data_IF_115204668291
#
_entry.id   IF_115204668291
#
_cell.length_a   1.000
_cell.length_b   1.000
_cell.length_c   1.000
_cell.angle_alpha   90.00
_cell.angle_beta   90.00
_cell.angle_gamma   90.00
#
_symmetry.space_group_name_H-M   'P 1'
#
loop_
_entity.id
_entity.type
_entity.pdbx_description
1 polymer ?
#
# COMPACT_ATOMS: atom_id res chain seq x y z
N UNK A 1 18.33 30.00 -0.80
CA UNK A 1 18.68 28.96 0.09
C UNK A 1 17.51 28.20 -0.71
N UNK A 2 17.86 27.00 -0.96
CA UNK A 2 16.73 26.13 -1.16
C UNK A 2 15.90 25.63 -0.44
N UNK A 3 14.45 25.91 -0.37
CA UNK A 3 13.95 25.24 0.89
C UNK A 3 13.99 23.86 1.40
N UNK A 4 14.14 23.59 2.44
CA UNK A 4 14.13 22.34 3.21
C UNK A 4 13.27 21.39 3.04
N UNK A 5 11.95 21.80 2.90
CA UNK A 5 10.55 21.13 2.26
C UNK A 5 10.57 20.22 1.36
N UNK A 6 10.42 18.80 1.25
CA UNK A 6 10.55 18.28 0.05
C UNK A 6 8.57 18.67 -0.64
N UNK A 7 7.96 19.30 -0.09
CA UNK A 7 6.50 19.74 -0.62
C UNK A 7 6.11 21.21 -0.10
N UNK A 8 5.13 21.83 -1.36
CA UNK A 8 4.72 22.94 -0.63
C UNK A 8 3.56 22.90 -0.65
N UNK A 9 2.65 23.61 0.08
CA UNK A 9 0.97 24.28 -0.23
C UNK A 9 0.82 24.81 -1.82
N UNK A 10 -0.49 24.28 -2.04
CA UNK A 10 -0.62 24.68 -3.51
C UNK A 10 -1.91 25.73 -3.00
N UNK A 11 -1.88 26.87 -3.94
CA UNK A 11 -2.49 28.13 -3.92
C UNK A 11 -4.16 27.60 -4.26
N UNK A 12 -4.88 28.35 -3.40
CA UNK A 12 -6.63 27.72 -3.64
C UNK A 12 -7.04 28.01 -5.55
N UNK A 13 -6.41 29.06 -5.91
CA UNK A 13 -6.34 29.64 -7.31
C UNK A 13 -5.77 28.15 -8.06
N UNK A 14 -4.77 27.40 -7.96
CA UNK A 14 -4.50 26.54 -8.34
C UNK A 14 -4.64 25.66 -8.72
N UNK A 15 -5.90 25.40 -7.78
CA UNK A 15 -6.81 23.96 -7.70
C UNK A 15 -7.51 23.73 -9.16
N UNK A 16 -7.15 22.67 -9.56
CA UNK A 16 -8.62 22.06 -10.60
C UNK A 16 -9.72 21.91 -9.88
N UNK A 17 -10.90 22.08 -10.80
CA UNK A 17 -12.25 21.47 -10.15
C UNK A 17 -12.40 19.62 -8.81
N UNK A 18 -11.68 18.74 -9.81
CA UNK A 18 -11.61 17.72 -9.31
C UNK A 18 -10.93 17.70 -7.67
N UNK A 19 -9.89 18.74 -7.28
CA UNK A 19 -9.09 19.20 -6.11
C UNK A 19 -9.81 19.95 -5.29
N UNK A 20 -10.71 21.12 -6.11
CA UNK A 20 -11.61 21.62 -5.61
C UNK A 20 -12.81 21.29 -4.44
N UNK A 21 -13.70 19.99 -5.34
CA UNK A 21 -14.56 19.40 -5.15
C UNK A 21 -14.04 18.31 -4.16
N UNK A 22 -12.65 17.45 -4.15
CA UNK A 22 -12.39 17.39 -2.83
C UNK A 22 -11.85 17.23 -1.92
N UNK A 23 -11.43 18.91 -1.81
CA UNK A 23 -11.42 19.66 -0.66
C UNK A 23 -12.68 20.10 0.05
N UNK A 24 -13.50 20.31 -0.35
CA UNK A 24 -15.28 20.38 -0.65
C UNK A 24 -15.58 19.43 0.59
N UNK A 25 -15.44 18.44 0.11
CA UNK A 25 -15.80 16.91 0.43
C UNK A 25 -15.31 16.83 1.65
N UNK A 26 -14.06 16.90 2.18
CA UNK A 26 -12.75 16.70 2.99
C UNK A 26 -13.28 17.36 4.19
N UNK A 27 -13.36 18.74 3.84
CA UNK A 27 -13.81 19.84 4.63
C UNK A 27 -15.13 19.67 5.03
N UNK A 28 -16.13 19.00 4.91
CA UNK A 28 -17.34 18.58 5.49
C UNK A 28 -17.36 17.88 6.23
N UNK A 29 -16.72 16.71 5.85
CA UNK A 29 -16.54 15.52 6.82
C UNK A 29 -15.75 15.61 8.05
N UNK A 30 -14.68 16.30 8.15
CA UNK A 30 -13.80 17.01 9.01
C UNK A 30 -14.26 18.32 9.45
N UNK A 31 -15.36 17.81 10.56
CA UNK A 31 -16.06 18.76 11.82
C UNK A 31 -14.30 19.45 12.37
N UNK A 32 -14.32 21.23 11.78
CA UNK A 32 -13.41 21.57 12.42
C UNK A 32 -11.96 21.85 11.71
N UNK A 33 -11.70 20.86 11.06
CA UNK A 33 -10.31 21.14 10.87
C UNK A 33 -10.13 21.78 9.04
N UNK A 34 -9.04 22.62 8.58
CA UNK A 34 -8.65 23.34 7.85
C UNK A 34 -7.52 22.31 6.59
N UNK A 35 -8.51 21.28 5.97
CA UNK A 35 -7.71 20.84 5.09
C UNK A 35 -6.74 21.69 4.11
N UNK A 36 -5.02 21.39 4.41
CA UNK A 36 -4.37 22.20 3.09
C UNK A 36 -4.02 21.19 2.17
N UNK A 37 -3.93 21.29 1.08
CA UNK A 37 -3.47 21.01 -0.42
C UNK A 37 -1.92 20.89 -0.67
N UNK A 38 -1.20 20.16 -0.61
CA UNK A 38 0.02 20.75 -0.77
C UNK A 38 1.14 19.50 -1.81
N UNK A 39 1.37 19.84 -2.75
CA UNK A 39 2.23 19.06 -4.00
C UNK A 39 3.71 18.84 -3.73
N UNK A 40 3.84 17.55 -3.79
CA UNK A 40 5.43 17.09 -3.78
C UNK A 40 6.54 18.09 -5.10
N UNK A 41 7.10 19.43 -4.47
CA UNK A 41 8.19 19.79 -4.86
C UNK A 41 9.64 18.54 -5.26
N UNK A 42 10.28 17.75 -4.47
CA UNK A 42 11.29 17.18 -4.75
C UNK A 42 10.86 15.83 -4.36
N UNK A 43 11.70 14.66 -4.47
CA UNK A 43 11.78 13.44 -3.65
C UNK A 43 12.11 13.59 -2.07
N UNK A 44 11.33 13.18 -1.14
CA UNK A 44 12.07 12.56 0.40
C UNK A 44 13.00 11.92 0.20
N UNK A 45 13.94 12.72 0.82
CA UNK A 45 14.87 11.46 1.07
C UNK A 45 15.05 10.37 1.56
N UNK A 46 14.01 10.22 2.61
CA UNK A 46 13.65 8.79 3.39
C UNK A 46 12.22 8.91 3.92
N UNK A 47 12.05 7.86 4.53
CA UNK A 47 10.88 7.63 5.35
C UNK A 47 10.35 8.79 6.49
N UNK A 48 11.91 9.08 6.95
CA UNK A 48 11.88 10.12 8.08
C UNK A 48 11.24 11.39 7.91
N UNK A 49 11.67 11.90 6.65
CA UNK A 49 11.58 12.94 5.74
C UNK A 49 10.31 13.10 5.01
N UNK A 50 9.74 11.94 4.66
CA UNK A 50 8.54 12.20 4.64
C UNK A 50 7.52 12.16 5.39
N UNK A 51 7.48 11.35 6.43
CA UNK A 51 6.64 11.66 8.02
C UNK A 51 6.85 12.67 8.94
N UNK A 52 7.74 13.40 8.50
CA UNK A 52 7.85 14.79 9.27
C UNK A 52 7.13 15.84 8.70
N UNK A 53 6.96 15.52 7.19
CA UNK A 53 6.10 16.39 6.20
C UNK A 53 4.41 16.58 6.24
N UNK A 54 4.42 15.31 6.83
CA UNK A 54 2.61 14.91 6.63
C UNK A 54 2.06 14.85 8.25
N UNK A 55 0.75 16.16 8.26
CA UNK A 55 0.50 16.37 9.32
C UNK A 55 -0.92 15.73 9.12
N UNK A 56 -1.83 16.24 10.36
CA UNK A 56 -3.12 15.36 9.70
C UNK A 56 -4.00 15.89 9.22
N UNK A 57 -4.28 16.95 9.01
CA UNK A 57 -5.17 18.03 8.41
C UNK A 57 -4.38 18.48 6.49
N UNK A 58 -3.16 17.74 6.23
CA UNK A 58 -2.31 18.03 4.72
C UNK A 58 -2.89 16.82 4.00
N UNK A 59 -3.04 17.01 2.66
CA UNK A 59 -3.14 16.06 1.65
C UNK A 59 -2.45 16.75 1.00
N UNK A 60 -1.53 15.39 0.56
CA UNK A 60 -0.23 16.25 0.10
C UNK A 60 -0.39 14.85 -1.40
N UNK A 61 -0.12 15.76 -2.43
CA UNK A 61 -0.09 15.41 -3.97
C UNK A 61 1.67 14.40 -4.17
N UNK A 62 1.25 13.77 -4.58
CA UNK A 62 2.45 13.06 -5.20
C UNK A 62 2.83 13.16 -6.88
N UNK A 63 1.70 13.05 -7.40
CA UNK A 63 1.38 13.44 -8.74
C UNK A 63 0.03 13.95 -9.27
N UNK A 64 -0.34 13.84 -10.46
CA UNK A 64 -1.62 14.79 -10.60
C UNK A 64 -2.74 13.46 -10.49
N UNK A 65 -2.43 12.73 -9.88
CA UNK A 65 -3.42 11.28 -10.13
C UNK A 65 -3.58 10.45 -8.70
N UNK A 66 -2.35 11.32 -7.59
CA UNK A 66 -2.41 10.16 -6.60
C UNK A 66 -1.61 10.64 -5.53
N UNK A 67 -2.74 11.03 -4.36
CA UNK A 67 -2.09 11.85 -2.88
C UNK A 67 -1.99 10.60 -2.05
N UNK A 68 -1.05 11.55 -0.74
CA UNK A 68 -1.13 10.66 0.64
C UNK A 68 -1.90 11.39 1.73
N UNK A 69 -2.58 10.66 2.39
CA UNK A 69 -3.53 11.10 3.60
C UNK A 69 -2.95 10.35 4.72
N UNK A 70 -2.48 11.10 5.82
CA UNK A 70 -2.36 10.38 6.91
C UNK A 70 -3.99 9.96 7.72
N UNK A 71 -5.11 10.02 7.32
CA UNK A 71 -6.02 9.58 7.71
C UNK A 71 -6.44 8.44 6.51
N UNK A 72 -8.11 7.95 7.11
CA UNK A 72 -8.42 7.13 5.89
C UNK A 72 -9.76 8.37 5.69
N UNK A 73 -9.77 8.54 4.30
CA UNK A 73 -10.74 8.90 3.94
C UNK A 73 -12.53 8.54 4.42
N UNK A 74 -12.83 9.76 4.59
CA UNK A 74 -14.05 9.97 5.48
C UNK A 74 -15.15 8.60 4.87
N UNK A 75 -16.16 8.05 5.45
CA UNK A 75 -17.09 7.22 4.93
C UNK A 75 -17.97 8.07 4.17
N UNK A 76 -18.38 8.97 4.36
CA UNK A 76 -19.00 10.35 3.91
C UNK A 76 -18.50 10.62 2.24
N UNK A 77 -17.72 10.52 2.24
CA UNK A 77 -16.70 11.21 0.69
C UNK A 77 -17.88 9.78 -0.68
N UNK A 78 -18.30 10.12 -1.55
CA UNK A 78 -19.25 10.02 -2.41
C UNK A 78 -18.43 8.35 -2.80
N UNK A 79 -19.08 7.71 -2.97
CA UNK A 79 -18.65 6.41 -4.15
C UNK A 79 -18.14 6.26 -5.41
N UNK A 80 -19.02 7.19 -5.93
CA UNK A 80 -18.98 7.76 -7.34
C UNK A 80 -17.10 8.77 -7.57
N UNK A 81 -16.62 9.45 -5.98
CA UNK A 81 -15.53 9.88 -5.94
C UNK A 81 -14.15 8.91 -6.93
N UNK A 82 -13.57 9.59 -7.98
CA UNK A 82 -12.30 8.90 -8.23
C UNK A 82 -11.63 8.35 -7.19
N UNK A 83 -11.19 9.14 -5.79
CA UNK A 83 -10.08 9.14 -4.98
C UNK A 83 -10.61 8.07 -3.76
N UNK A 84 -11.98 7.52 -3.96
CA UNK A 84 -12.42 6.63 -2.91
C UNK A 84 -11.98 5.26 -3.36
N UNK A 85 -12.41 4.52 -4.75
CA UNK A 85 -12.27 3.27 -4.86
C UNK A 85 -11.01 2.74 -5.21
N UNK A 86 -10.05 3.77 -5.26
CA UNK A 86 -8.47 2.72 -4.96
C UNK A 86 -7.43 3.14 -3.90
N UNK A 87 -7.80 2.92 -2.56
CA UNK A 87 -6.73 3.16 -1.84
C UNK A 87 -5.90 1.94 -1.26
N UNK A 88 -5.03 2.63 -0.73
CA UNK A 88 -3.91 1.36 0.05
C UNK A 88 -3.18 2.16 1.54
N UNK A 89 -3.41 1.44 2.41
CA UNK A 89 -2.18 1.96 3.32
C UNK A 89 -1.24 1.65 3.54
N UNK A 90 0.19 2.50 3.75
CA UNK A 90 1.59 1.48 4.54
C UNK A 90 1.89 1.94 5.56
N UNK A 91 2.21 1.19 6.93
CA UNK A 91 2.52 1.39 8.15
C UNK A 91 4.07 1.38 7.60
N UNK A 92 4.52 2.59 8.33
CA UNK A 92 6.15 2.92 8.50
C UNK A 92 6.38 2.52 10.29
N UNK A 93 6.59 1.98 11.03
CA UNK A 93 6.67 1.77 12.48
C UNK A 93 5.09 1.76 12.83
N UNK A 94 4.96 3.03 13.58
CA UNK A 94 3.55 3.57 14.40
C UNK A 94 3.21 3.96 13.54
N UNK A 95 3.71 4.97 12.34
CA UNK A 95 2.92 5.74 11.46
C UNK A 95 2.19 4.98 10.50
N UNK A 96 1.31 5.51 9.71
CA UNK A 96 0.39 4.85 8.88
C UNK A 96 -0.16 6.08 7.58
N UNK A 97 -0.03 5.77 6.43
CA UNK A 97 -0.24 6.48 5.48
C UNK A 97 -1.33 5.96 4.72
N UNK A 98 -2.32 6.52 4.30
CA UNK A 98 -3.19 5.77 3.47
C UNK A 98 -2.82 7.08 1.45
N UNK A 99 -2.56 5.71 0.69
CA UNK A 99 -2.52 6.81 -0.62
C UNK A 99 -3.36 6.90 -1.63
N UNK A 100 -4.51 7.47 -1.82
CA UNK A 100 -5.41 7.30 -3.08
C UNK A 100 -4.89 7.56 -3.90
N UNK A 101 -5.31 7.43 -5.01
CA UNK A 101 -5.63 7.47 -6.58
C UNK A 101 -6.45 7.25 -8.10
N UNK A 102 -6.45 7.55 -9.09
CA UNK A 102 -7.48 7.42 -9.84
C UNK A 102 -7.84 5.62 -10.12
N UNK A 103 -6.27 5.26 -9.64
CA UNK A 103 -6.90 3.62 -10.67
C UNK A 103 -5.79 2.86 -9.48
N UNK A 104 -6.05 1.64 -9.94
CA UNK A 104 -5.25 0.74 -9.01
C UNK A 104 -3.90 0.48 -9.33
N UNK A 105 -2.91 0.80 -10.89
CA UNK A 105 -2.25 0.86 -11.24
C UNK A 105 -1.43 2.12 -10.76
N UNK A 106 -2.13 3.55 -10.55
CA UNK A 106 -1.31 4.49 -10.08
C UNK A 106 -1.49 4.36 -8.59
N UNK A 107 -1.97 3.56 -7.45
CA UNK A 107 -1.74 3.44 -6.41
C UNK A 107 -0.64 2.41 -6.06
N UNK A 108 -0.88 1.70 -7.00
CA UNK A 108 0.43 0.23 -6.58
C UNK A 108 1.83 1.21 -7.24
N UNK A 109 1.94 1.98 -8.07
CA UNK A 109 3.09 2.76 -8.34
C UNK A 109 3.58 3.71 -7.21
N UNK A 110 2.71 4.72 -6.75
CA UNK A 110 2.78 5.20 -5.91
C UNK A 110 3.82 4.77 -4.25
N UNK A 111 2.55 3.22 -3.93
CA UNK A 111 2.97 2.41 -2.96
C UNK A 111 4.68 1.94 -3.27
N UNK A 112 4.74 1.60 -4.09
CA UNK A 112 6.34 0.93 -4.62
C UNK A 112 7.00 1.90 -4.63
N UNK A 113 6.97 3.10 -5.29
CA UNK A 113 7.76 4.21 -4.57
C UNK A 113 8.10 4.59 -3.22
N UNK A 114 6.80 4.34 -2.23
CA UNK A 114 7.53 5.18 -0.92
C UNK A 114 8.12 4.13 -0.47
N UNK A 115 7.55 2.35 -0.33
CA UNK A 115 8.22 1.44 -0.29
C UNK A 115 10.01 1.39 -0.31
N UNK A 116 10.32 2.17 -1.79
CA UNK A 116 11.55 2.18 -2.31
C UNK A 116 12.31 2.98 -1.11
N UNK A 117 11.67 3.98 -0.55
CA UNK A 117 12.38 5.43 0.07
C UNK A 117 13.15 4.44 1.47
N UNK A 118 14.20 5.02 1.62
CA UNK A 118 15.59 4.53 2.56
C UNK A 118 14.88 4.70 4.00
N UNK A 119 15.01 3.44 5.07
CA UNK A 119 14.46 3.78 6.00
C UNK A 119 15.35 2.99 7.14
N UNK A 120 16.02 3.54 7.68
CA UNK A 120 17.13 3.11 8.97
C UNK A 120 16.57 2.93 9.88
N UNK A 121 15.24 3.54 10.34
CA UNK A 121 14.35 3.22 11.42
C UNK A 121 13.63 1.84 12.04
N UNK A 122 13.23 1.69 10.53
CA UNK A 122 11.87 0.38 10.38
C UNK A 122 12.54 -0.85 10.40
N UNK A 123 12.53 -2.09 11.15
CA UNK A 123 12.54 -3.38 10.82
C UNK A 123 11.51 -4.04 9.88
N UNK A 124 10.42 -3.31 10.22
CA UNK A 124 9.23 -4.03 8.88
C UNK A 124 8.36 -2.44 8.37
N UNK A 125 7.88 -2.19 7.32
CA UNK A 125 6.87 -2.06 6.26
C UNK A 125 5.60 -2.82 6.09
N UNK A 126 4.43 -1.95 6.50
CA UNK A 126 3.39 -3.20 6.01
C UNK A 126 2.75 -2.57 5.09
N UNK A 127 1.54 -2.99 4.15
CA UNK A 127 1.17 -2.67 3.40
C UNK A 127 -0.37 -3.55 3.64
N UNK A 128 -1.44 -2.41 3.05
CA UNK A 128 -2.88 -3.09 3.34
C UNK A 128 -2.89 -3.27 4.96
N UNK A 129 -2.63 -3.03 6.35
CA UNK A 129 -2.85 -3.38 7.63
C UNK A 129 -4.82 -3.32 8.17
N UNK A 130 -5.71 -2.30 7.07
CA UNK A 130 -6.61 -2.42 6.94
C UNK A 130 -7.34 -3.56 6.87
N UNK A 131 -8.36 -4.12 7.69
CA UNK A 131 -9.85 -4.83 7.74
C UNK A 131 -10.04 -4.50 6.69
N UNK A 132 -10.21 -5.23 5.16
CA UNK A 132 -11.14 -5.32 4.36
C UNK A 132 -12.47 -5.34 4.91
N UNK A 133 -13.06 -4.56 5.26
CA UNK A 133 -15.09 -4.41 5.17
C UNK A 133 -14.95 -5.33 3.96
N UNK A 134 -16.38 -5.68 3.76
CA UNK A 134 -16.97 -6.74 2.44
C UNK A 134 -16.74 -5.41 1.32
N UNK A 135 -17.28 -4.23 1.51
CA UNK A 135 -17.38 -3.45 0.21
C UNK A 135 -16.01 -2.76 -0.04
N UNK A 136 -14.80 -3.12 0.91
CA UNK A 136 -13.55 -2.59 0.30
C UNK A 136 -12.74 -2.71 -0.65
N UNK A 137 -12.50 -2.19 -1.46
CA UNK A 137 -11.55 -2.74 -2.68
C UNK A 137 -10.21 -3.36 -2.30
N UNK A 138 -9.52 -4.35 -2.94
CA UNK A 138 -8.16 -4.81 -1.93
C UNK A 138 -7.15 -4.16 -2.68
N UNK A 139 -6.62 -3.97 -1.72
CA UNK A 139 -5.32 -3.22 -1.75
C UNK A 139 -3.88 -3.65 -2.68
N UNK A 140 -3.74 -2.94 -3.72
CA UNK A 140 -3.10 -3.02 -4.97
C UNK A 140 -2.54 -3.40 -4.83
N UNK A 141 -1.35 -4.92 -5.25
CA UNK A 141 -0.32 -5.27 -5.20
C UNK A 141 0.55 -5.37 -6.60
N UNK A 142 0.09 -4.73 -7.69
CA UNK A 142 0.41 -5.43 -8.81
C UNK A 142 2.04 -4.52 -9.31
N UNK A 143 2.70 -3.80 -8.66
CA UNK A 143 3.74 -3.71 -8.11
C UNK A 143 5.13 -4.43 -7.72
N UNK A 144 4.21 -5.56 -7.29
CA UNK A 144 5.55 -6.54 -6.83
C UNK A 144 5.72 -7.61 -7.97
N UNK A 145 6.96 -7.24 -8.63
CA UNK A 145 7.64 -7.53 -10.07
C UNK A 145 8.92 -7.95 -9.55
N UNK A 146 9.71 -8.29 -10.22
CA UNK A 146 11.39 -8.96 -10.04
C UNK A 146 12.01 -7.08 -9.68
N UNK A 147 11.94 -6.62 -10.51
CA UNK A 147 12.42 -4.95 -10.57
C UNK A 147 12.20 -4.77 -9.35
N UNK A 148 11.03 -3.87 -8.75
CA UNK A 148 10.59 -3.30 -7.41
C UNK A 148 11.15 -4.28 -6.50
N UNK A 149 11.10 -5.35 -6.19
CA UNK A 149 11.77 -6.48 -5.02
C UNK A 149 13.21 -6.28 -5.03
N UNK A 150 13.85 -5.78 -6.42
CA UNK A 150 15.37 -5.80 -6.66
C UNK A 150 15.65 -4.02 -6.13
N UNK A 151 15.20 -3.45 -6.52
CA UNK A 151 15.21 -1.86 -5.93
C UNK A 151 15.08 -1.56 -4.21
N UNK A 152 14.02 -2.57 -3.81
CA UNK A 152 13.65 -2.44 -2.93
C UNK A 152 14.35 -3.09 -1.52
N UNK A 153 15.34 -4.21 -2.07
CA UNK A 153 16.23 -4.80 -1.27
C UNK A 153 17.56 -4.06 -1.57
N UNK A 154 17.56 -3.23 -2.65
CA UNK A 154 18.83 -2.40 -2.70
C UNK A 154 18.90 -1.15 -1.54
N UNK A 155 17.41 -0.59 -1.56
CA UNK A 155 17.45 0.62 -0.66
C UNK A 155 17.12 0.35 0.99
N UNK A 156 16.57 -0.92 1.41
CA UNK A 156 16.34 -0.94 2.66
C UNK A 156 16.20 -3.22 2.93
N UNK A 157 17.95 -3.59 2.96
CA UNK A 157 18.41 -4.85 2.62
C UNK A 157 18.15 -5.74 3.73
N UNK A 158 17.86 -5.26 5.50
CA UNK A 158 17.63 -5.46 6.35
C UNK A 158 15.79 -5.52 6.61
N UNK A 159 14.73 -4.65 6.14
CA UNK A 159 13.74 -4.26 6.00
C UNK A 159 12.79 -5.46 5.69
N UNK A 160 11.86 -5.82 6.48
CA UNK A 160 10.85 -6.66 6.49
C UNK A 160 9.47 -6.51 5.92
N UNK A 161 9.19 -6.64 4.41
CA UNK A 161 7.66 -6.25 3.74
C UNK A 161 6.77 -7.19 4.28
N UNK A 162 5.99 -6.67 4.65
CA UNK A 162 4.52 -7.53 5.48
C UNK A 162 3.41 -6.95 4.78
N UNK A 163 2.62 -8.16 3.60
CA UNK A 163 1.25 -7.66 3.30
C UNK A 163 0.42 -8.22 3.87
N UNK A 164 -0.52 -7.12 4.44
CA UNK A 164 -1.34 -7.36 5.18
C UNK A 164 -2.60 -8.05 4.73
N UNK A 165 -3.58 -7.83 5.67
CA UNK A 165 -5.04 -8.48 5.03
C UNK A 165 -5.64 -7.99 3.76
N UNK A 166 -5.43 -7.07 3.49
CA UNK A 166 -5.83 -6.14 2.28
C UNK A 166 -5.50 -6.34 1.10
N UNK A 167 -4.18 -6.94 1.09
CA UNK A 167 -3.57 -7.12 -0.30
C UNK A 167 -4.49 -8.84 -0.55
N UNK A 168 -4.42 -9.02 -1.68
CA UNK A 168 -4.55 -9.76 -2.74
C UNK A 168 -3.71 -10.36 -4.11
N UNK A 169 -2.74 -11.34 -3.86
CA UNK A 169 -1.89 -11.42 -4.66
C UNK A 169 -2.64 -12.43 -5.76
N UNK A 170 -2.13 -11.48 -7.24
CA UNK A 170 -2.26 -12.64 -8.18
C UNK A 170 -1.23 -13.74 -8.36
N UNK A 171 -1.62 -14.67 -9.31
CA UNK A 171 -0.70 -15.61 -9.52
C UNK A 171 1.35 -15.21 -9.59
N UNK A 172 0.51 -14.42 -11.23
CA UNK A 172 2.12 -13.70 -11.39
C UNK A 172 3.28 -13.13 -10.53
N UNK A 173 2.22 -12.24 -9.50
CA UNK A 173 2.63 -12.01 -7.95
C UNK A 173 3.47 -12.74 -7.46
N UNK A 174 2.79 -13.82 -6.92
CA UNK A 174 3.23 -14.94 -6.08
C UNK A 174 4.17 -15.67 -6.80
N UNK A 175 4.63 -16.01 -8.09
CA UNK A 175 5.65 -16.42 -8.28
C UNK A 175 6.69 -15.80 -8.79
N UNK A 176 6.55 -14.30 -8.55
CA UNK A 176 7.64 -13.50 -8.61
C UNK A 176 8.33 -12.85 -6.84
N UNK A 177 7.29 -13.00 -6.40
CA UNK A 177 8.02 -13.13 -5.13
C UNK A 177 8.60 -14.31 -4.48
N UNK A 178 7.80 -15.40 -4.79
CA UNK A 178 8.37 -16.88 -4.47
C UNK A 178 9.80 -17.39 -5.23
N UNK A 179 10.00 -16.31 -6.54
CA UNK A 179 11.27 -16.92 -7.27
C UNK A 179 12.48 -15.49 -7.13
N UNK A 180 12.13 -14.88 -6.55
CA UNK A 180 12.80 -13.56 -6.29
C UNK A 180 14.29 -14.09 -6.04
N UNK A 181 15.53 -14.07 -6.93
CA UNK A 181 16.82 -14.14 -6.61
C UNK A 181 17.64 -14.10 -5.09
N UNK A 182 17.32 -13.15 -5.11
CA UNK A 182 18.02 -12.63 -3.84
C UNK A 182 17.00 -13.08 -2.30
N UNK A 183 17.39 -13.50 -1.18
CA UNK A 183 16.68 -13.51 0.07
C UNK A 183 15.94 -12.38 0.29
N UNK A 184 14.37 -12.43 0.88
CA UNK A 184 13.66 -11.87 1.21
C UNK A 184 13.13 -12.22 2.31
N UNK A 185 12.70 -10.84 3.41
CA UNK A 185 12.22 -10.77 4.79
C UNK A 185 11.09 -10.18 4.21
N UNK A 186 10.04 -11.93 4.19
CA UNK A 186 8.30 -11.42 3.59
C UNK A 186 7.42 -12.25 5.12
N UNK A 187 6.45 -10.92 5.03
CA UNK A 187 5.39 -11.62 6.36
C UNK A 187 3.85 -11.26 5.39
N UNK A 188 3.83 -12.52 5.54
CA UNK A 188 2.02 -12.65 4.24
C UNK A 188 1.31 -13.06 5.64
N UNK A 189 -0.20 -11.89 5.12
CA UNK A 189 -1.33 -12.10 6.12
C UNK A 189 -2.63 -11.79 4.90
N UNK A 190 -2.29 -11.46 3.48
CA UNK A 190 -2.84 -11.50 2.72
C UNK A 190 -3.44 -13.05 1.47
N UNK A 191 -4.19 -12.45 0.95
CA UNK A 191 -5.21 -13.77 0.08
C UNK A 191 -4.49 -13.88 -0.72
N UNK A 192 -4.06 -14.85 -1.69
CA UNK A 192 -3.65 -15.44 -2.37
C UNK A 192 -5.27 -15.95 -3.85
N UNK A 193 -4.81 -15.23 -4.96
CA UNK A 193 -6.18 -15.67 -6.07
C UNK A 193 -6.25 -16.68 -6.29
N UNK A 194 -5.12 -18.29 -5.93
CA UNK A 194 -5.75 -19.49 -6.29
C UNK A 194 -5.08 -20.34 -5.44
N UNK A 195 -5.54 -19.55 -3.39
CA UNK A 195 -5.26 -20.16 -2.53
C UNK A 195 -3.77 -20.46 -2.40
N UNK A 196 -2.58 -19.74 -2.99
CA UNK A 196 -1.32 -20.09 -2.69
C UNK A 196 -0.62 -20.89 -3.57
N UNK A 197 -1.56 -22.09 -4.39
CA UNK A 197 -0.12 -22.86 -5.16
C UNK A 197 0.53 -22.57 -5.95
N UNK A 198 0.39 -21.29 -6.39
CA UNK A 198 1.33 -20.60 -7.63
C UNK A 198 2.50 -20.62 -6.57
N UNK A 199 2.11 -19.49 -5.54
CA UNK A 199 3.40 -19.37 -4.66
C UNK A 199 4.15 -20.76 -4.06
N UNK A 200 3.69 -21.30 -4.05
CA UNK A 200 3.87 -23.08 -2.65
C UNK A 200 4.78 -23.46 -3.98
N UNK A 201 4.38 -23.90 -5.34
CA UNK A 201 5.28 -24.58 -6.00
C UNK A 201 6.17 -24.01 -6.55
N UNK A 202 6.42 -22.30 -6.80
CA UNK A 202 7.05 -21.68 -7.07
C UNK A 202 8.22 -21.72 -6.30
N UNK A 203 7.98 -21.75 -4.71
CA UNK A 203 8.58 -22.03 -4.07
C UNK A 203 9.83 -23.36 -3.59
N UNK A 204 8.92 -24.23 -4.28
CA UNK A 204 9.34 -25.92 -3.87
C UNK A 204 10.75 -25.87 -5.36
N UNK A 205 10.56 -24.83 -6.36
CA UNK A 205 11.44 -24.87 -7.28
C UNK A 205 12.62 -24.11 -6.82
N UNK A 206 12.78 -23.41 -5.98
CA UNK A 206 14.27 -22.80 -5.42
C UNK A 206 15.03 -23.80 -5.02
N UNK A 207 16.38 -23.29 -5.74
CA UNK A 207 17.74 -23.80 -5.13
C UNK A 207 18.61 -23.20 -4.30
N UNK A 208 17.97 -21.81 -4.54
CA UNK A 208 18.63 -20.92 -3.17
C UNK A 208 17.81 -20.75 -1.88
N UNK A 209 18.37 -19.86 -1.12
CA UNK A 209 17.64 -19.46 0.11
C UNK A 209 17.08 -18.47 -0.32
N UNK A 210 15.56 -18.72 0.65
CA UNK A 210 14.58 -17.57 0.40
C UNK A 210 14.59 -16.80 1.55
N UNK A 211 15.44 -16.75 2.48
CA UNK A 211 15.55 -15.72 3.79
C UNK A 211 14.09 -15.58 4.88
N UNK A 212 14.02 -15.05 5.20
CA UNK A 212 13.01 -15.08 6.19
C UNK A 212 11.15 -15.21 5.64
N UNK A 213 10.62 -16.28 5.33
CA UNK A 213 8.96 -15.91 5.46
C UNK A 213 8.23 -16.49 6.71
N UNK A 214 7.51 -15.75 6.77
CA UNK A 214 6.36 -15.75 8.22
C UNK A 214 4.67 -15.81 7.66
N UNK A 215 4.26 -16.59 7.79
CA UNK A 215 2.88 -17.29 7.42
C UNK A 215 2.18 -16.35 9.06
N UNK A 216 1.86 -15.30 8.79
CA UNK A 216 0.23 -15.56 9.76
C UNK A 216 -1.04 -15.64 8.98
N UNK A 217 -1.50 -17.14 9.57
CA UNK A 217 -2.83 -17.36 9.37
C UNK A 217 -3.64 -16.60 9.16
N UNK A 218 -3.91 -16.21 8.04
CA UNK A 218 -5.50 -15.14 8.17
C UNK A 218 -6.32 -16.52 8.95
N UNK A 219 -7.00 -16.41 10.14
CA UNK A 219 -7.60 -17.12 10.77
C UNK A 219 -9.21 -16.59 10.26
N UNK A 220 -9.13 -17.56 9.25
CA UNK A 220 -10.67 -17.11 8.10
C UNK A 220 -10.96 -18.90 8.35
N UNK A 221 -11.03 -19.74 9.19
CA UNK A 221 -11.95 -20.49 9.49
C UNK A 221 -13.04 -19.89 9.25
N UNK A 222 -14.06 -20.38 8.60
CA UNK A 222 -14.80 -20.88 7.73
C UNK A 222 -16.32 -20.55 7.17
N UNK A 223 -16.58 -21.14 6.24
CA UNK A 223 -17.81 -20.82 5.51
C UNK A 223 -18.66 -19.85 5.21
N UNK A 224 -18.04 -18.55 5.73
CA UNK A 224 -18.90 -17.36 5.09
C UNK A 224 -19.37 -16.78 4.05
N UNK A 225 -18.63 -16.90 2.42
CA UNK A 225 -19.59 -16.84 1.30
C UNK A 225 -19.62 -18.22 0.89
N UNK A 226 -20.85 -18.83 1.23
CA UNK A 226 -21.21 -20.02 0.38
C UNK A 226 -21.27 -19.69 -1.37
N UNK A 227 -20.94 -20.23 -1.98
CA UNK A 227 -21.08 -21.81 -2.85
C UNK A 227 -20.18 -22.43 -3.59
N UNK A 228 -19.64 -23.26 -3.35
CA UNK A 228 -19.20 -24.93 -3.52
C UNK A 228 -18.81 -25.87 -2.73
N UNK A 229 -19.35 -26.60 -2.68
CA UNK A 229 -18.61 -28.10 -1.77
C UNK A 229 -17.34 -28.52 -2.53
N UNK A 230 -16.46 -28.34 -2.31
CA UNK A 230 -14.87 -29.06 -3.02
C UNK A 230 -14.12 -29.47 -1.80
N UNK A 231 -14.59 -30.25 -0.61
CA UNK A 231 -13.79 -30.69 0.15
C UNK A 231 -12.89 -31.80 -0.58
N UNK A 232 -11.38 -31.18 -0.40
CA UNK A 232 -10.25 -32.30 -0.73
C UNK A 232 -9.89 -33.18 0.69
N UNK A 233 -9.93 -33.55 0.46
CA UNK A 233 -9.43 -35.33 1.61
C UNK A 233 -7.98 -35.30 0.90
N UNK A 234 -7.01 -34.96 1.94
CA UNK A 234 -5.86 -35.84 1.54
C UNK A 234 -5.50 -37.24 2.72
N UNK A 235 -6.13 -38.24 1.50
CA UNK A 235 -5.23 -39.18 1.71
C UNK A 235 -3.44 -39.69 1.51
N UNK A 236 -2.70 -39.98 2.53
CA UNK A 236 -0.81 -40.30 2.60
C UNK A 236 -1.37 -41.55 1.65
#
# INVERSE_FOLDING_TARGET
MASERWFEKIPVAELDDDKKLLRKQLNAANEGLKIQFCRKVRDPLNVEELLKGIKSNFVLWLNEESFIFSRKLPPSMPQSSKYRKVTTDITFLQKWICICGSSSEIVARSAAYLLCLRDEGARSVRVGQARIRSSDCPAPTSFLKARFLHHYLEANPQRRLVLGRSCCLSKDESVALALHPAPLSLGLECKFEDGGRSFVNALSQRTSDFGTLSLQGCIYSSQYYERNPSSFHFNR
#
